data_IF_134394373787
#
_entry.id   IF_134394373787
#
_cell.length_a   1.000
_cell.length_b   1.000
_cell.length_c   1.000
_cell.angle_alpha   90.00
_cell.angle_beta   90.00
_cell.angle_gamma   90.00
#
_symmetry.space_group_name_H-M   'P 1'
#
loop_
_entity.id
_entity.type
_entity.pdbx_description
1 polymer ?
#
# COMPACT_ATOMS: atom_id res chain seq x y z
N UNK A 1 22.94 6.20 -5.51
CA UNK A 1 22.06 5.52 -4.23
C UNK A 1 20.92 6.83 -3.61
N UNK A 2 19.69 7.05 -4.01
CA UNK A 2 18.76 7.94 -3.40
C UNK A 2 18.27 6.95 -3.02
N UNK A 3 18.29 7.37 -1.66
CA UNK A 3 17.74 6.54 -0.76
C UNK A 3 16.43 7.91 -0.36
N UNK A 4 15.30 7.62 -1.09
CA UNK A 4 14.48 8.94 -0.93
C UNK A 4 13.85 8.68 0.69
N UNK A 5 14.10 10.27 1.61
CA UNK A 5 13.34 10.19 2.98
C UNK A 5 12.30 10.25 2.89
N UNK A 6 11.08 10.58 2.48
CA UNK A 6 9.79 10.56 3.03
C UNK A 6 8.94 9.71 2.99
N UNK A 7 8.97 8.76 3.96
CA UNK A 7 7.91 7.82 4.60
C UNK A 7 7.88 8.44 6.16
N UNK A 8 6.59 9.07 5.73
CA UNK A 8 5.53 9.65 7.50
C UNK A 8 5.62 11.55 7.19
N UNK A 9 4.84 11.82 6.52
CA UNK A 9 3.88 12.84 6.64
C UNK A 9 2.69 12.53 6.52
N UNK A 10 2.73 12.15 8.25
CA UNK A 10 0.55 11.90 8.20
C UNK A 10 -0.18 13.57 8.79
N UNK A 11 -0.57 13.83 8.19
CA UNK A 11 -1.15 15.43 7.89
C UNK A 11 -2.42 14.56 8.29
N UNK A 12 -2.55 15.20 10.12
CA UNK A 12 -3.66 15.01 10.89
C UNK A 12 -4.83 16.09 10.66
N UNK A 13 -5.62 15.81 9.61
CA UNK A 13 -6.65 16.41 8.97
C UNK A 13 -7.85 15.26 9.61
N UNK A 14 -8.96 15.85 10.57
CA UNK A 14 -10.02 16.39 10.86
C UNK A 14 -11.13 15.06 10.37
N UNK A 15 -10.98 13.67 11.11
CA UNK A 15 -11.62 12.86 11.00
C UNK A 15 -13.54 13.35 11.85
N UNK A 16 -14.38 13.06 10.86
CA UNK A 16 -15.13 13.54 10.91
C UNK A 16 -15.95 12.54 11.90
N UNK A 17 -16.56 13.05 13.03
CA UNK A 17 -16.88 12.79 14.43
C UNK A 17 -18.32 11.98 13.96
N UNK A 18 -18.57 11.82 13.19
CA UNK A 18 -20.20 11.42 13.09
C UNK A 18 -20.32 9.86 13.16
N UNK A 19 -19.56 9.23 12.79
CA UNK A 19 -19.35 7.32 12.42
C UNK A 19 -19.38 6.45 13.90
N UNK A 20 -18.34 7.58 14.80
CA UNK A 20 -17.47 6.58 15.90
C UNK A 20 -18.57 6.72 17.15
N UNK A 21 -19.84 7.84 17.00
CA UNK A 21 -20.91 7.78 18.09
C UNK A 21 -21.50 6.30 18.02
N UNK A 22 -21.76 5.20 17.44
CA UNK A 22 -22.19 4.04 17.78
C UNK A 22 -20.92 3.16 18.36
N UNK A 23 -20.13 3.29 18.45
CA UNK A 23 -18.82 2.43 19.43
C UNK A 23 -18.24 2.48 20.43
N UNK A 24 -18.76 4.29 21.01
CA UNK A 24 -18.30 4.72 22.12
C UNK A 24 -18.47 4.10 23.54
N UNK A 25 -19.02 2.54 24.08
CA UNK A 25 -19.06 2.60 25.11
C UNK A 25 -18.28 1.14 25.37
N UNK A 26 -17.48 0.82 24.93
CA UNK A 26 -16.79 -0.99 24.79
C UNK A 26 -15.65 -0.55 24.59
N UNK A 27 -15.28 0.34 23.99
CA UNK A 27 -13.47 0.17 23.71
C UNK A 27 -13.06 1.07 23.94
N UNK A 28 -11.50 1.29 24.47
CA UNK A 28 -10.33 1.51 25.29
C UNK A 28 -10.01 3.27 23.88
N UNK A 29 -10.13 4.56 24.70
CA UNK A 29 -9.53 5.20 23.50
C UNK A 29 -8.29 5.66 22.70
N UNK A 30 -7.30 4.01 23.30
CA UNK A 30 -6.10 3.84 22.53
C UNK A 30 -6.73 3.06 21.08
N UNK A 31 -7.96 2.12 21.35
CA UNK A 31 -8.30 1.39 20.50
C UNK A 31 -9.08 2.24 19.48
N UNK A 32 -10.00 3.31 19.44
CA UNK A 32 -10.71 4.33 19.01
C UNK A 32 -9.44 5.15 18.18
N UNK A 33 -8.23 5.44 18.84
CA UNK A 33 -7.01 6.00 18.32
C UNK A 33 -6.76 4.85 16.99
N UNK A 34 -6.20 3.85 17.40
CA UNK A 34 -5.82 2.76 16.35
C UNK A 34 -6.58 2.34 15.23
N UNK A 35 -7.96 2.50 15.65
CA UNK A 35 -9.20 1.90 13.97
C UNK A 35 -9.16 3.23 13.57
N UNK A 36 -8.81 4.98 13.76
CA UNK A 36 -9.34 5.58 13.09
C UNK A 36 -7.76 6.32 12.39
N UNK A 37 -6.66 5.81 12.47
CA UNK A 37 -5.53 5.37 11.99
C UNK A 37 -5.57 4.54 10.86
N UNK A 38 -6.01 3.40 11.33
CA UNK A 38 -6.37 2.67 10.07
C UNK A 38 -7.23 3.00 9.01
N UNK A 39 -8.47 4.01 9.45
CA UNK A 39 -9.48 4.05 8.87
C UNK A 39 -8.80 4.92 7.44
N UNK A 40 -7.97 6.00 8.22
CA UNK A 40 -7.62 7.33 7.14
C UNK A 40 -6.59 6.94 6.31
N UNK A 41 -6.33 5.45 6.21
CA UNK A 41 -5.47 5.18 4.94
C UNK A 41 -6.46 4.29 4.37
N UNK A 42 -7.64 4.30 4.00
CA UNK A 42 -9.04 3.72 3.54
C UNK A 42 -9.84 5.13 3.05
N UNK A 43 -9.98 5.04 1.95
CA UNK A 43 -11.39 5.55 0.92
C UNK A 43 -12.69 5.55 1.96
N UNK A 44 -13.11 6.80 2.03
CA UNK A 44 -14.61 7.10 2.74
C UNK A 44 -15.36 5.73 2.56
N UNK A 45 -15.57 5.34 1.07
CA UNK A 45 -16.69 4.61 0.24
C UNK A 45 -16.02 2.88 0.94
N UNK A 46 -14.97 2.66 1.56
CA UNK A 46 -14.48 1.38 1.82
C UNK A 46 -14.85 1.21 3.17
N UNK A 47 -14.73 2.28 4.09
CA UNK A 47 -14.66 2.17 5.53
C UNK A 47 -15.55 1.49 6.27
N UNK A 48 -17.00 1.35 5.56
CA UNK A 48 -18.08 0.89 5.73
C UNK A 48 -18.33 -0.88 6.16
N UNK A 49 -17.68 -1.50 5.29
CA UNK A 49 -17.15 -2.64 5.36
C UNK A 49 -16.00 -3.33 6.53
N UNK A 50 -15.20 -2.02 7.20
CA UNK A 50 -14.43 -2.22 8.00
C UNK A 50 -14.96 -2.16 9.75
N UNK A 51 -15.81 -0.80 9.80
CA UNK A 51 -16.15 -0.53 10.33
C UNK A 51 -17.14 -1.70 11.19
N UNK A 52 -17.81 -2.55 10.89
CA UNK A 52 -18.84 -3.29 11.20
C UNK A 52 -17.66 -4.67 11.50
N UNK A 53 -16.64 -4.59 11.56
CA UNK A 53 -15.50 -5.73 11.49
C UNK A 53 -15.68 -5.77 13.56
N UNK A 54 -15.18 -7.35 13.65
CA UNK A 54 -14.77 -7.29 15.41
C UNK A 54 -13.50 -6.33 15.48
N UNK A 55 -13.81 -5.12 16.10
CA UNK A 55 -12.50 -4.16 16.43
C UNK A 55 -11.48 -4.57 17.03
N UNK A 56 -11.40 -5.57 18.05
CA UNK A 56 -10.18 -5.94 18.42
C UNK A 56 -9.54 -6.92 17.55
N UNK A 57 -9.81 -8.16 17.01
CA UNK A 57 -9.13 -8.92 15.74
C UNK A 57 -8.85 -8.19 15.15
N UNK A 58 -9.01 -6.93 14.34
CA UNK A 58 -9.06 -6.13 13.66
C UNK A 58 -7.63 -5.18 13.79
N UNK A 59 -7.29 -4.55 14.92
CA UNK A 59 -6.45 -3.93 15.62
C UNK A 59 -5.26 -4.65 16.21
N UNK A 60 -5.35 -6.19 16.31
CA UNK A 60 -4.37 -7.24 16.13
C UNK A 60 -3.80 -7.53 14.88
N UNK A 61 -4.73 -7.66 13.61
CA UNK A 61 -4.12 -7.76 12.55
C UNK A 61 -3.42 -6.21 11.91
N UNK A 62 -4.00 -5.08 12.10
CA UNK A 62 -3.40 -4.01 12.05
C UNK A 62 -1.67 -3.93 12.50
N UNK A 63 -1.41 -4.25 13.61
CA UNK A 63 -0.60 -4.21 14.51
C UNK A 63 0.48 -5.07 13.62
N UNK A 64 0.28 -6.41 12.87
CA UNK A 64 0.92 -7.02 11.80
C UNK A 64 1.24 -6.54 11.12
N UNK A 65 0.39 -5.48 10.15
CA UNK A 65 1.07 -4.82 9.31
C UNK A 65 1.84 -3.27 9.59
N UNK A 66 1.69 -3.04 10.96
CA UNK A 66 2.79 -1.98 11.56
C UNK A 66 4.35 -2.88 11.71
N UNK A 67 4.25 -3.90 12.35
CA UNK A 67 5.24 -4.52 12.44
C UNK A 67 5.85 -5.05 11.34
N UNK A 68 5.16 -5.40 10.70
CA UNK A 68 5.84 -5.47 8.77
C UNK A 68 6.43 -4.43 8.12
N UNK A 69 5.88 -3.25 8.35
CA UNK A 69 6.20 -2.15 8.02
C UNK A 69 7.90 -1.82 8.58
N UNK A 70 7.61 -1.95 9.71
CA UNK A 70 8.96 -1.89 11.14
C UNK A 70 9.90 -2.86 11.16
N UNK A 71 9.71 -4.00 10.35
CA UNK A 71 10.82 -4.90 9.77
C UNK A 71 11.22 -4.61 8.29
N UNK A 72 10.31 -4.17 7.33
CA UNK A 72 10.77 -3.39 6.31
C UNK A 72 11.67 -2.80 6.34
N UNK A 73 11.59 -1.51 6.88
CA UNK A 73 12.80 -0.69 7.59
C UNK A 73 14.22 -1.50 8.07
N UNK A 74 13.93 -1.95 8.77
CA UNK A 74 15.40 -2.78 9.11
C UNK A 74 15.54 -3.71 8.38
N UNK A 75 15.22 -4.29 6.88
CA UNK A 75 15.63 -4.59 5.76
C UNK A 75 15.46 -5.96 5.99
N UNK A 76 14.76 -6.36 6.95
CA UNK A 76 14.01 -7.68 7.52
C UNK A 76 12.97 -8.58 6.99
N UNK A 77 13.49 -8.40 5.62
CA UNK A 77 12.49 -8.98 4.92
C UNK A 77 11.69 -9.86 4.82
N UNK A 78 12.36 -11.39 5.87
CA UNK A 78 11.02 -12.73 6.11
C UNK A 78 10.57 -12.24 6.92
N UNK A 79 10.63 -11.52 8.20
CA UNK A 79 9.41 -10.58 9.20
C UNK A 79 8.95 -10.32 8.54
N UNK A 80 8.91 -9.32 7.59
CA UNK A 80 8.04 -8.52 6.95
C UNK A 80 7.17 -9.41 5.96
N UNK A 81 7.49 -10.20 5.50
CA UNK A 81 6.73 -11.22 4.69
C UNK A 81 5.60 -12.31 5.55
N UNK A 82 6.37 -12.23 6.62
CA UNK A 82 5.64 -13.49 7.41
C UNK A 82 4.24 -12.90 8.41
N UNK A 83 4.91 -11.71 8.53
CA UNK A 83 3.58 -10.42 9.50
C UNK A 83 2.34 -10.23 8.23
N UNK A 84 2.95 -9.78 6.82
CA UNK A 84 1.83 -9.66 6.11
C UNK A 84 0.32 -10.65 5.31
N UNK A 85 1.61 -11.86 5.22
CA UNK A 85 1.01 -13.00 5.23
C UNK A 85 0.17 -13.48 6.01
N UNK A 86 0.28 -13.49 7.31
CA UNK A 86 -0.73 -13.64 8.49
C UNK A 86 -1.64 -12.53 8.78
N UNK A 87 -1.55 -11.74 9.02
CA UNK A 87 -2.88 -10.47 8.42
C UNK A 87 -3.69 -10.63 7.35
N UNK A 88 -2.99 -11.05 6.07
CA UNK A 88 -3.79 -11.10 4.77
C UNK A 88 -5.10 -12.18 4.94
N UNK A 89 -3.86 -13.34 5.81
CA UNK A 89 -4.96 -14.60 5.69
C UNK A 89 -6.27 -14.20 6.84
N UNK A 90 -5.57 -13.82 7.78
CA UNK A 90 -6.34 -13.68 9.04
C UNK A 90 -7.49 -12.67 8.67
N UNK A 91 -7.34 -11.70 7.71
CA UNK A 91 -7.94 -10.52 7.49
C UNK A 91 -9.17 -10.87 6.82
N UNK A 92 -8.56 -11.78 5.83
CA UNK A 92 -9.50 -12.94 4.69
C UNK A 92 -10.90 -13.35 5.58
N UNK A 93 -10.31 -14.43 6.45
CA UNK A 93 -11.14 -14.89 7.10
C UNK A 93 -12.12 -14.01 8.27
N UNK A 94 -11.89 -12.68 8.59
CA UNK A 94 -12.47 -11.77 9.02
C UNK A 94 -13.95 -11.39 7.69
N UNK A 95 -13.78 -11.19 7.00
CA UNK A 95 -14.19 -10.63 5.75
C UNK A 95 -14.70 -11.70 4.24
N UNK A 96 -14.73 -12.60 4.66
CA UNK A 96 -14.99 -13.65 2.97
C UNK A 96 -15.39 -12.89 2.22
N UNK A 97 -16.31 -12.09 2.03
CA UNK A 97 -16.86 -11.91 1.21
C UNK A 97 -16.05 -10.30 0.15
N UNK A 98 -15.54 -10.06 0.88
CA UNK A 98 -14.15 -8.43 0.27
C UNK A 98 -12.78 -8.99 0.08
N UNK A 99 -13.24 -9.89 -0.73
CA UNK A 99 -11.70 -10.23 -1.30
C UNK A 99 -11.17 -9.63 -1.74
N UNK A 100 -11.39 -9.22 -2.49
CA UNK A 100 -10.89 -7.57 -3.36
C UNK A 100 -10.85 -5.98 -2.55
N UNK A 101 -11.17 -5.86 -1.00
CA UNK A 101 -11.55 -5.02 -0.60
C UNK A 101 -10.02 -4.33 -0.71
N UNK A 102 -10.17 -2.53 -0.79
CA UNK A 102 -9.13 -1.79 -0.88
C UNK A 102 -8.01 -1.64 -0.16
N UNK A 103 -8.21 -2.06 0.84
CA UNK A 103 -6.64 -2.51 1.69
C UNK A 103 -6.10 -3.44 1.87
N UNK A 104 -6.30 -4.34 0.94
CA UNK A 104 -5.51 -5.61 0.66
C UNK A 104 -4.49 -4.76 -0.21
N UNK A 105 -4.54 -3.49 -1.29
CA UNK A 105 -3.74 -3.55 -2.31
C UNK A 105 -2.51 -2.95 -1.32
N UNK A 106 -2.56 -2.15 0.21
CA UNK A 106 -1.58 -1.83 0.65
C UNK A 106 -0.44 -2.64 1.16
N UNK A 107 -1.05 -3.74 1.93
CA UNK A 107 -0.67 -5.05 1.97
C UNK A 107 0.22 -6.02 0.87
N UNK A 108 -0.40 -6.43 -0.31
CA UNK A 108 -0.13 -6.48 -1.35
C UNK A 108 1.18 -6.01 -1.81
N UNK A 109 0.90 -4.25 -1.82
CA UNK A 109 2.20 -3.42 -1.66
C UNK A 109 3.55 -3.91 -0.81
N UNK A 110 3.43 -3.46 -0.33
CA UNK A 110 4.75 -4.46 0.93
C UNK A 110 5.05 -5.84 1.13
N UNK A 111 4.26 -6.47 0.84
CA UNK A 111 4.48 -7.88 0.44
C UNK A 111 5.73 -8.12 -0.56
N UNK A 112 5.33 -7.08 -1.74
CA UNK A 112 5.45 -7.19 -3.15
C UNK A 112 7.18 -6.80 -2.88
N UNK A 113 7.51 -5.75 -2.55
CA UNK A 113 8.48 -4.75 -2.17
C UNK A 113 9.35 -5.64 -1.10
N UNK A 114 9.13 -6.49 -0.38
CA UNK A 114 10.12 -7.34 0.57
C UNK A 114 9.86 -8.33 -0.50
N UNK A 115 9.58 -8.87 -0.99
CA UNK A 115 9.73 -10.21 -2.29
C UNK A 115 10.93 -9.73 -2.98
N UNK A 116 11.11 -7.81 -3.68
CA UNK A 116 11.44 -7.40 -4.41
C UNK A 116 12.93 -7.68 -3.92
N UNK A 117 12.89 -7.07 -2.72
CA UNK A 117 14.19 -6.89 -2.04
C UNK A 117 14.44 -8.53 -1.56
N UNK A 118 14.30 -9.62 -1.64
CA UNK A 118 14.68 -10.41 -1.33
C UNK A 118 15.08 -11.18 -3.31
N UNK A 119 14.84 -10.61 -4.41
CA UNK A 119 15.24 -11.33 -5.38
C UNK A 119 14.18 -11.98 -5.67
N UNK A 120 13.16 -12.57 -5.11
CA UNK A 120 11.61 -12.80 -5.74
C UNK A 120 10.81 -12.25 -6.97
N UNK A 121 11.72 -11.99 -7.86
CA UNK A 121 11.36 -10.81 -8.88
C UNK A 121 9.60 -11.30 -9.21
N UNK A 122 9.45 -12.88 -9.33
CA UNK A 122 8.39 -12.91 -10.56
C UNK A 122 7.05 -12.49 -9.85
N UNK A 123 7.32 -13.45 -8.33
CA UNK A 123 6.14 -13.39 -7.15
C UNK A 123 5.60 -11.47 -6.68
N UNK A 124 7.29 -11.03 -6.54
CA UNK A 124 7.00 -9.34 -6.46
C UNK A 124 6.17 -8.84 -7.09
N UNK A 125 6.72 -9.15 -8.66
CA UNK A 125 5.40 -8.88 -10.52
C UNK A 125 4.10 -9.26 -10.11
N UNK A 126 3.81 -10.56 -9.65
CA UNK A 126 2.38 -11.00 -9.21
C UNK A 126 1.91 -10.27 -8.52
N UNK A 127 2.53 -9.64 -7.33
CA UNK A 127 1.79 -9.54 -5.96
C UNK A 127 1.49 -7.83 -6.62
N UNK A 128 2.33 -6.90 -7.18
CA UNK A 128 2.49 -5.68 -7.61
C UNK A 128 1.07 -5.29 -8.75
N UNK A 129 1.08 -6.37 -9.36
CA UNK A 129 -0.38 -6.80 -10.19
C UNK A 129 -1.59 -6.95 -9.47
N UNK A 130 -1.46 -7.43 -8.58
CA UNK A 130 -2.33 -7.74 -7.88
C UNK A 130 -2.90 -6.31 -7.37
N UNK A 131 -2.37 -5.80 -6.35
CA UNK A 131 -2.10 -4.55 -5.53
C UNK A 131 -3.09 -3.28 -6.76
N UNK A 132 -2.58 -3.30 -7.78
CA UNK A 132 -2.54 -2.47 -8.60
C UNK A 132 -3.85 -2.61 -9.11
N UNK A 133 -4.14 -3.91 -9.52
CA UNK A 133 -5.87 -4.15 -9.93
C UNK A 133 -6.64 -3.73 -8.73
N UNK A 134 -6.30 -4.15 -7.26
CA UNK A 134 -7.54 -4.11 -6.30
C UNK A 134 -7.74 -2.57 -6.33
N UNK A 135 -6.52 -1.24 -6.19
CA UNK A 135 -6.44 0.15 -6.25
C UNK A 135 -7.10 0.59 -7.77
N UNK A 136 -7.03 0.53 -8.68
CA UNK A 136 -7.83 0.68 -9.73
C UNK A 136 -9.35 0.38 -9.90
N UNK A 137 -9.53 -0.52 -9.32
CA UNK A 137 -10.80 -0.97 -8.85
C UNK A 137 -12.24 -0.44 -8.06
N UNK A 138 -10.95 0.21 -7.22
CA UNK A 138 -11.73 1.03 -5.87
C UNK A 138 -11.87 2.81 -6.19
N UNK A 139 -10.75 3.15 -7.04
CA UNK A 139 -10.02 4.63 -7.12
C UNK A 139 -9.10 4.64 -8.26
N UNK A 140 -9.63 5.52 -8.98
CA UNK A 140 -8.61 6.36 -10.29
C UNK A 140 -7.56 8.06 -9.25
N UNK A 141 -8.15 8.29 -8.53
CA UNK A 141 -7.95 9.14 -7.93
C UNK A 141 -6.65 9.29 -6.73
N UNK A 142 -6.53 8.32 -6.58
CA UNK A 142 -5.06 7.65 -5.70
C UNK A 142 -4.05 7.92 -6.94
N UNK A 143 -4.04 8.87 -7.41
CA UNK A 143 -2.79 9.01 -8.39
C UNK A 143 -0.99 8.84 -7.91
N UNK A 144 -0.45 9.25 -6.70
CA UNK A 144 0.45 9.32 -6.01
C UNK A 144 0.35 7.58 -6.04
N UNK A 145 0.06 6.86 -5.16
CA UNK A 145 -0.21 5.18 -4.78
C UNK A 145 -0.24 4.38 -6.35
N UNK A 146 -0.75 4.95 -7.22
CA UNK A 146 -1.08 4.20 -8.51
C UNK A 146 0.61 4.73 -9.24
N UNK A 147 0.81 5.98 -9.18
CA UNK A 147 2.63 6.09 -9.85
C UNK A 147 3.06 4.89 -9.66
N UNK A 148 3.30 4.90 -8.11
CA UNK A 148 3.82 4.05 -6.94
C UNK A 148 4.26 2.41 -7.27
N UNK A 149 3.29 1.88 -7.61
CA UNK A 149 2.89 0.97 -8.05
C UNK A 149 3.29 0.52 -9.30
N UNK A 150 2.81 1.24 -10.39
CA UNK A 150 3.91 1.33 -11.23
C UNK A 150 5.27 1.49 -11.48
N UNK A 151 5.47 2.55 -11.07
CA UNK A 151 7.46 2.81 -11.01
C UNK A 151 7.92 1.15 -10.55
N UNK A 152 7.04 0.45 -9.27
CA UNK A 152 7.86 -0.57 -8.88
C UNK A 152 7.62 -1.84 -9.76
N UNK A 153 6.41 -1.69 -10.67
CA UNK A 153 6.00 -3.41 -11.64
C UNK A 153 7.37 -2.53 -12.96
N UNK A 154 8.07 -1.68 -13.03
CA UNK A 154 8.81 -1.21 -14.26
C UNK A 154 10.09 -1.70 -13.62
N UNK A 155 10.77 -1.59 -12.47
CA UNK A 155 12.01 -1.73 -11.71
C UNK A 155 11.70 -3.44 -11.35
N UNK A 156 10.71 -4.04 -11.28
CA UNK A 156 10.67 -5.76 -11.50
C UNK A 156 11.16 -5.75 -12.83
N UNK A 157 10.44 -5.98 -13.71
CA UNK A 157 10.84 -6.36 -15.26
C UNK A 157 12.19 -5.59 -15.53
N UNK A 158 12.60 -4.37 -15.07
CA UNK A 158 13.54 -3.81 -15.81
C UNK A 158 14.97 -5.39 -15.02
N UNK A 159 14.46 -5.81 -13.82
CA UNK A 159 15.58 -6.94 -12.95
C UNK A 159 15.61 -8.11 -13.84
N UNK A 160 14.32 -8.36 -14.52
CA UNK A 160 14.25 -9.35 -15.16
C UNK A 160 14.93 -9.21 -17.05
N UNK A 161 15.05 -7.63 -17.34
CA UNK A 161 15.01 -7.47 -18.56
C UNK A 161 14.63 -7.31 -19.80
N UNK A 162 12.89 -7.50 -18.61
CA UNK A 162 12.04 -7.08 -19.76
C UNK A 162 11.79 -5.69 -20.09
N UNK A 163 12.70 -4.98 -20.83
CA UNK A 163 13.06 -3.79 -21.15
C UNK A 163 11.58 -2.96 -22.08
N UNK A 164 10.98 -3.78 -22.88
CA UNK A 164 9.83 -3.05 -23.04
C UNK A 164 8.38 -3.04 -22.13
N UNK A 165 8.05 -3.74 -21.34
CA UNK A 165 7.20 -4.05 -20.35
C UNK A 165 7.63 -2.99 -19.39
N UNK A 166 8.85 -2.77 -18.76
CA UNK A 166 10.03 -1.44 -18.04
C UNK A 166 8.79 -0.21 -17.97
N UNK A 167 9.45 0.08 -19.84
CA UNK A 167 9.56 1.53 -20.15
C UNK A 167 8.05 1.71 -20.09
N UNK A 168 7.06 1.07 -20.36
CA UNK A 168 6.05 1.11 -20.59
C UNK A 168 4.93 1.63 -18.93
N UNK A 169 5.38 0.48 -18.18
CA UNK A 169 5.40 1.14 -17.13
C UNK A 169 6.07 2.10 -16.47
N UNK A 170 7.47 2.55 -16.57
CA UNK A 170 7.50 3.84 -16.05
C UNK A 170 7.13 4.94 -17.24
N UNK A 171 6.60 4.99 -18.59
CA UNK A 171 5.67 6.47 -18.77
C UNK A 171 4.15 6.01 -18.16
N UNK A 172 4.01 4.90 -18.00
CA UNK A 172 2.28 5.10 -17.18
C UNK A 172 2.66 5.60 -15.90
N UNK A 173 3.90 5.92 -15.24
CA UNK A 173 3.98 5.80 -13.69
C UNK A 173 4.60 7.64 -14.06
N UNK A 174 5.24 8.05 -14.99
CA UNK A 174 5.22 9.56 -14.93
C UNK A 174 3.82 10.40 -15.57
N UNK A 175 3.27 9.39 -16.38
CA UNK A 175 1.93 9.89 -16.70
C UNK A 175 0.70 10.31 -15.00
N UNK A 176 0.49 9.05 -15.01
CA UNK A 176 -0.10 9.60 -13.43
C UNK A 176 0.49 10.39 -12.59
N UNK A 177 1.60 10.38 -12.24
CA UNK A 177 2.49 11.16 -11.29
C UNK A 177 2.26 12.91 -11.39
N UNK A 178 2.13 13.51 -12.91
CA UNK A 178 1.97 14.84 -13.32
C UNK A 178 0.07 14.80 -13.11
N UNK A 179 -0.34 13.81 -12.28
CA UNK A 179 -1.77 14.60 -12.19
C UNK A 179 -2.10 14.65 -10.79
N UNK A 180 -1.11 14.02 -9.90
CA UNK A 180 -1.25 14.55 -8.51
C UNK A 180 -0.33 15.90 -7.88
N UNK A 181 -1.80 16.46 -6.96
CA UNK A 181 -0.21 17.68 -6.44
C UNK A 181 0.29 17.15 -5.40
N UNK A 182 0.20 16.09 -4.89
CA UNK A 182 1.19 15.55 -3.70
C UNK A 182 2.62 14.89 -4.05
N UNK A 183 3.00 14.79 -5.63
CA UNK A 183 3.61 14.45 -6.18
C UNK A 183 4.94 15.47 -6.37
N UNK A 184 6.10 15.70 -5.78
CA UNK A 184 6.88 16.29 -6.43
C UNK A 184 7.61 16.67 -7.73
N UNK A 185 8.53 17.86 -8.36
CA UNK A 185 9.05 17.84 -9.82
C UNK A 185 10.24 16.56 -9.71
N UNK A 186 10.48 16.57 -8.36
CA UNK A 186 11.67 15.67 -7.94
C UNK A 186 11.72 13.86 -8.52
N UNK A 187 10.58 13.68 -7.58
CA UNK A 187 10.14 12.09 -7.99
C UNK A 187 9.62 11.86 -9.55
N UNK A 188 9.17 12.87 -10.33
CA UNK A 188 8.84 13.12 -11.58
C UNK A 188 10.35 12.88 -12.71
N UNK A 189 11.36 13.75 -12.24
CA UNK A 189 12.51 13.88 -12.63
C UNK A 189 13.38 12.44 -12.95
N UNK A 190 13.37 11.69 -11.43
CA UNK A 190 13.66 10.58 -10.93
C UNK A 190 13.07 9.47 -11.59
N UNK A 191 11.83 9.08 -12.22
CA UNK A 191 11.17 8.33 -12.92
C UNK A 191 11.71 9.01 -14.37
N UNK A 192 11.87 9.83 -14.79
CA UNK A 192 12.37 10.26 -15.95
C UNK A 192 13.55 9.79 -16.64
N UNK A 193 14.85 9.54 -15.30
CA UNK A 193 15.86 9.54 -15.64
C UNK A 193 15.81 7.76 -15.40
N UNK A 194 15.30 7.32 -14.91
CA UNK A 194 15.27 5.78 -14.74
C UNK A 194 14.81 5.08 -16.01
N UNK A 195 13.58 5.79 -16.80
CA UNK A 195 12.93 5.49 -17.98
C UNK A 195 14.09 5.67 -18.82
N UNK A 196 14.98 6.35 -19.33
CA UNK A 196 16.53 7.16 -19.97
C UNK A 196 17.47 5.71 -19.59
N UNK A 197 17.55 5.06 -18.32
CA UNK A 197 18.63 3.93 -18.04
C UNK A 197 18.08 2.58 -18.93
N UNK A 198 16.65 2.59 -19.28
CA UNK A 198 16.41 1.40 -20.12
C UNK A 198 17.03 1.42 -21.75
N UNK A 199 17.94 -0.21 -21.56
CA UNK A 199 18.49 -0.30 -22.88
C UNK A 199 17.81 -1.13 -23.83
#
# INVERSE_FOLDING_TARGET
>A
MGCCKSCLHIDGAQFNSLNLTRVSSSFTQDEIIQLGTFLSEIPDHCQEAIINLPVRQLLTFYQYHLMALYHGLQREWLFAISYEQCLIKGLRALMPTEKDHYIFCNFYGVLSASFLALGEIHTAIEGIQIALAILLKHTLNDHKKISYHYYHLANAYKRIKHCKEAAECFVKAIEIARLSNEIDEEYVDMLEADLRTIK
#
